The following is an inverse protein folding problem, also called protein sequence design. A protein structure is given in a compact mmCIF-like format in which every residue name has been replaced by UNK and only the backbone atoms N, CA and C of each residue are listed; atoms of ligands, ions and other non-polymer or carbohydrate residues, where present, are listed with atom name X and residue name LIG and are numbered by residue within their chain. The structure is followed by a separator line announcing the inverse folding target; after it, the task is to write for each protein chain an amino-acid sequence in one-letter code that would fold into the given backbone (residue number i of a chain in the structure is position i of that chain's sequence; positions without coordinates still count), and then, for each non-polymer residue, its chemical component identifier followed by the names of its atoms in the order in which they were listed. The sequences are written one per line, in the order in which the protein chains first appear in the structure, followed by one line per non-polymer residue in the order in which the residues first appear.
data_IF_074212779026
#
_entry.id   IF_074212779026
#
_cell.length_a   1.000
_cell.length_b   1.000
_cell.length_c   1.000
_cell.angle_alpha   90.00
_cell.angle_beta   90.00
_cell.angle_gamma   90.00
#
_symmetry.space_group_name_H-M   'P 1'
#
loop_
_entity.id
_entity.type
_entity.pdbx_description
1 polymer ?
#
# COMPACT_ATOMS: atom_id res chain seq x y z
N UNK A 1 -14.27 31.16 1.15
CA UNK A 1 -13.42 29.89 1.48
C UNK A 1 -12.91 29.26 0.26
N UNK A 2 -11.78 29.34 -0.11
CA UNK A 2 -11.31 28.46 -1.12
C UNK A 2 -11.97 26.84 -0.75
N UNK A 3 -11.88 26.35 -1.62
CA UNK A 3 -12.42 24.77 -1.84
C UNK A 3 -11.39 23.84 -1.17
N UNK A 4 -10.19 24.02 -0.74
CA UNK A 4 -9.78 23.31 0.51
C UNK A 4 -10.02 23.28 1.67
N UNK A 5 -10.72 24.72 2.14
CA UNK A 5 -11.10 24.85 3.55
C UNK A 5 -12.38 23.97 3.27
N UNK A 6 -13.19 23.98 2.62
CA UNK A 6 -14.10 23.38 2.45
C UNK A 6 -14.22 21.81 2.64
N UNK A 7 -13.13 21.07 2.14
CA UNK A 7 -12.79 20.15 2.08
C UNK A 7 -12.45 19.38 3.11
N UNK A 8 -11.61 20.36 3.73
CA UNK A 8 -11.05 20.01 5.30
C UNK A 8 -12.07 19.84 6.43
N UNK A 9 -12.87 21.09 6.65
CA UNK A 9 -14.21 20.57 7.54
C UNK A 9 -14.91 20.03 7.49
N UNK A 10 -15.49 19.52 5.94
CA UNK A 10 -16.32 18.50 5.52
C UNK A 10 -15.43 16.84 5.97
N UNK A 11 -13.96 16.99 5.90
CA UNK A 11 -13.78 15.65 6.32
C UNK A 11 -13.60 15.21 7.83
N UNK A 12 -13.83 16.45 8.60
CA UNK A 12 -13.78 16.56 10.52
C UNK A 12 -15.49 16.51 10.41
N UNK A 13 -16.35 17.11 9.92
CA UNK A 13 -17.25 16.85 10.35
C UNK A 13 -17.69 15.28 9.53
N UNK A 14 -17.46 15.17 8.84
CA UNK A 14 -17.60 13.61 7.89
C UNK A 14 -16.92 12.17 9.66
N UNK A 15 -16.05 12.52 9.96
CA UNK A 15 -15.41 11.72 11.05
C UNK A 15 -15.60 11.63 12.58
N UNK A 16 -17.07 12.92 12.52
CA UNK A 16 -17.39 13.54 14.02
C UNK A 16 -19.05 13.08 14.19
N UNK A 17 -19.18 12.96 12.91
CA UNK A 17 -21.00 12.67 12.80
C UNK A 17 -21.31 11.43 13.53
N UNK A 18 -22.24 11.10 14.84
CA UNK A 18 -22.27 10.02 15.12
C UNK A 18 -22.98 8.86 14.91
N UNK A 19 -22.72 7.75 14.72
CA UNK A 19 -20.84 7.74 16.06
C UNK A 19 -20.01 7.67 15.11
N UNK A 20 -19.45 8.42 15.85
CA UNK A 20 -17.57 9.18 15.34
C UNK A 20 -16.77 7.96 15.03
N UNK A 21 -15.81 8.11 14.23
CA UNK A 21 -15.64 6.94 13.32
C UNK A 21 -16.07 6.15 12.05
N UNK A 22 -15.04 5.47 11.77
CA UNK A 22 -16.09 4.88 10.36
C UNK A 22 -16.64 3.23 10.80
N UNK A 23 -15.96 2.97 11.76
CA UNK A 23 -16.52 1.42 11.91
C UNK A 23 -16.98 1.28 13.26
N UNK A 24 -17.80 0.34 13.14
CA UNK A 24 -18.64 -0.50 13.95
C UNK A 24 -18.39 -2.18 13.90
N UNK A 25 -19.06 -2.76 15.31
CA UNK A 25 -19.54 -4.48 15.06
C UNK A 25 -20.11 -4.58 15.56
N UNK A 26 -20.99 -5.50 14.81
CA UNK A 26 -22.32 -5.83 14.70
C UNK A 26 -22.09 -7.29 14.83
N UNK A 27 -23.16 -8.04 15.69
CA UNK A 27 -23.91 -9.28 16.17
C UNK A 27 -24.22 -9.44 14.31
N UNK A 28 -23.87 -11.20 14.19
CA UNK A 28 -24.31 -11.99 12.99
C UNK A 28 -25.37 -12.64 13.36
N UNK A 29 -25.62 -13.47 14.44
CA UNK A 29 -26.55 -14.18 15.05
C UNK A 29 -27.51 -13.43 15.51
N UNK A 30 -28.73 -13.87 15.94
CA UNK A 30 -29.62 -13.64 16.81
C UNK A 30 -29.48 -13.39 18.46
N UNK A 31 -29.80 -12.19 19.09
CA UNK A 31 -29.61 -12.82 20.44
C UNK A 31 -30.46 -11.90 21.05
N UNK A 32 -31.64 -12.26 20.84
CA UNK A 32 -33.19 -12.07 20.97
C UNK A 32 -33.69 -12.75 22.26
N UNK A 33 -33.66 -14.30 22.44
CA UNK A 33 -34.14 -15.25 22.79
C UNK A 33 -33.02 -16.24 24.15
N UNK A 34 -33.99 -16.34 25.20
CA UNK A 34 -33.29 -17.17 25.92
C UNK A 34 -32.00 -18.08 25.70
N UNK A 35 -32.88 -18.86 24.37
CA UNK A 35 -32.11 -20.04 23.68
C UNK A 35 -31.03 -19.20 22.79
N UNK A 36 -30.86 -18.17 22.21
CA UNK A 36 -29.75 -17.32 20.94
C UNK A 36 -28.79 -17.16 22.25
N UNK A 37 -29.08 -16.58 23.64
CA UNK A 37 -27.73 -16.78 24.03
C UNK A 37 -27.25 -17.58 25.07
N UNK A 38 -27.98 -18.89 25.10
CA UNK A 38 -27.60 -20.02 25.35
C UNK A 38 -26.55 -19.95 24.35
N UNK A 39 -26.66 -19.97 23.16
CA UNK A 39 -25.62 -20.90 21.77
C UNK A 39 -24.72 -20.12 21.85
N UNK A 40 -25.16 -18.43 21.32
CA UNK A 40 -23.85 -17.14 21.16
C UNK A 40 -23.23 -17.23 22.97
N UNK A 41 -23.12 -17.65 23.80
CA UNK A 41 -22.30 -17.91 25.09
C UNK A 41 -22.34 -18.78 25.81
N UNK A 42 -22.55 -19.02 27.39
CA UNK A 42 -22.62 -20.21 28.34
C UNK A 42 -24.37 -20.56 28.38
N UNK A 43 -24.15 -21.71 27.97
CA UNK A 43 -23.34 -23.49 28.29
C UNK A 43 -23.19 -23.58 26.80
N UNK A 44 -23.76 -22.98 25.67
CA UNK A 44 -23.74 -23.83 24.28
C UNK A 44 -22.22 -23.24 23.69
N UNK A 45 -21.51 -21.93 23.51
CA UNK A 45 -20.18 -21.51 23.29
C UNK A 45 -18.96 -22.55 23.09
N UNK A 46 -19.57 -23.31 24.58
CA UNK A 46 -18.49 -25.13 25.02
C UNK A 46 -18.36 -25.58 23.40
N UNK A 47 -18.99 -25.87 23.09
CA UNK A 47 -19.07 -27.24 22.09
C UNK A 47 -18.06 -26.31 20.74
N UNK A 48 -18.39 -25.37 20.14
CA UNK A 48 -17.76 -24.59 19.24
C UNK A 48 -15.78 -24.73 20.09
N UNK A 49 -15.77 -24.22 21.31
CA UNK A 49 -14.29 -24.34 22.01
C UNK A 49 -13.75 -25.51 21.76
N UNK A 50 -14.72 -26.68 22.25
CA UNK A 50 -14.29 -27.96 22.09
C UNK A 50 -13.68 -28.49 20.84
N UNK A 51 -14.38 -28.32 19.83
CA UNK A 51 -14.36 -28.50 18.10
C UNK A 51 -12.91 -27.86 18.23
N UNK A 52 -12.90 -26.88 18.50
CA UNK A 52 -11.61 -26.24 18.08
C UNK A 52 -10.26 -26.51 18.74
N UNK A 53 -10.64 -27.35 20.17
CA UNK A 53 -9.45 -28.19 20.57
C UNK A 53 -9.39 -29.30 19.53
N UNK A 54 -10.21 -29.62 19.58
CA UNK A 54 -9.91 -31.25 18.39
C UNK A 54 -9.50 -31.40 17.24
N UNK A 55 -10.03 -29.70 16.78
CA UNK A 55 -9.85 -29.72 15.29
C UNK A 55 -9.05 -28.12 15.43
N UNK A 56 -7.73 -27.55 15.70
CA UNK A 56 -7.79 -26.10 14.95
C UNK A 56 -8.29 -25.18 14.09
N UNK A 57 -8.26 -26.54 12.62
CA UNK A 57 -8.62 -25.68 11.22
C UNK A 57 -10.28 -25.38 11.26
N UNK A 58 -11.07 -25.83 12.72
CA UNK A 58 -12.08 -25.46 12.48
C UNK A 58 -12.44 -23.91 13.39
N UNK A 59 -11.59 -23.32 13.51
CA UNK A 59 -11.35 -22.06 13.93
C UNK A 59 -11.87 -21.51 12.41
N UNK A 60 -11.51 -21.50 11.50
CA UNK A 60 -11.91 -20.74 10.20
C UNK A 60 -13.71 -20.68 9.84
N UNK A 61 -14.48 -22.12 10.54
CA UNK A 61 -15.70 -22.18 9.99
C UNK A 61 -16.34 -21.93 11.14
N UNK A 62 -15.94 -21.82 12.65
CA UNK A 62 -16.45 -21.85 13.65
C UNK A 62 -16.82 -20.36 14.28
N UNK A 63 -15.53 -19.07 13.92
CA UNK A 63 -15.54 -18.06 14.33
C UNK A 63 -15.45 -17.12 12.81
N UNK A 64 -15.02 -15.85 13.42
CA UNK A 64 -14.89 -14.52 12.28
C UNK A 64 -13.77 -14.54 11.66
N UNK A 65 -12.95 -15.69 12.07
CA UNK A 65 -10.96 -16.12 11.61
C UNK A 65 -11.11 -16.05 9.85
N UNK A 66 -11.66 -16.88 9.54
CA UNK A 66 -11.56 -17.19 7.96
C UNK A 66 -12.22 -16.32 7.14
N UNK A 67 -12.77 -14.53 8.01
CA UNK A 67 -12.99 -13.49 6.97
C UNK A 67 -12.72 -12.58 7.66
N UNK A 68 -11.42 -12.56 8.92
CA UNK A 68 -11.01 -11.46 9.45
C UNK A 68 -9.97 -10.96 9.03
N UNK A 69 -9.66 -9.72 8.53
CA UNK A 69 -8.21 -9.52 8.45
C UNK A 69 -8.10 -8.40 9.67
N UNK A 70 -6.43 -8.19 10.09
CA UNK A 70 -5.82 -7.41 10.67
C UNK A 70 -5.22 -5.98 9.90
N UNK A 71 -5.82 -5.01 9.85
CA UNK A 71 -4.83 -3.54 9.21
C UNK A 71 -4.03 -3.25 10.60
N UNK A 72 -2.62 -3.40 10.22
CA UNK A 72 -2.07 -3.00 11.26
C UNK A 72 -0.97 -2.55 10.65
N UNK A 73 -0.71 -0.78 11.64
CA UNK A 73 0.45 -0.07 11.44
C UNK A 73 1.00 0.85 12.60
N UNK A 74 2.07 1.05 12.98
CA UNK A 74 2.81 1.96 14.00
C UNK A 74 2.68 3.36 13.83
N UNK A 75 1.85 3.88 12.60
CA UNK A 75 2.11 5.35 12.19
C UNK A 75 2.84 6.19 11.92
N UNK A 76 4.07 5.23 11.57
CA UNK A 76 5.61 5.80 11.26
C UNK A 76 5.80 6.94 10.14
N UNK A 77 4.93 6.09 8.67
CA UNK A 77 4.51 6.44 7.63
C UNK A 77 3.52 6.76 7.08
N UNK A 78 2.64 7.54 7.70
CA UNK A 78 1.16 7.77 7.36
C UNK A 78 0.94 8.81 6.07
N UNK A 79 0.56 8.41 4.87
CA UNK A 79 0.18 8.88 3.98
C UNK A 79 1.51 9.55 3.64
N UNK A 80 1.58 11.07 3.22
CA UNK A 80 2.97 12.49 3.37
C UNK A 80 3.31 12.52 4.20
N UNK A 81 2.11 12.51 5.84
CA UNK A 81 2.33 13.24 6.74
C UNK A 81 3.42 12.34 7.53
N UNK A 82 4.37 11.38 7.07
CA UNK A 82 5.13 11.12 7.66
C UNK A 82 5.01 10.50 9.45
N UNK A 83 5.76 10.47 9.97
CA UNK A 83 5.89 9.89 11.51
C UNK A 83 4.60 10.44 12.32
N UNK A 84 3.30 10.28 12.13
CA UNK A 84 2.74 11.33 13.42
C UNK A 84 1.96 10.46 14.34
N UNK A 85 2.93 9.08 14.35
CA UNK A 85 2.42 8.02 15.83
C UNK A 85 0.94 7.15 15.31
N UNK A 86 1.03 5.94 16.39
CA UNK A 86 -0.29 5.20 15.61
C UNK A 86 -1.68 6.06 16.41
N UNK A 87 -1.97 6.65 17.09
CA UNK A 87 -3.24 7.59 17.42
C UNK A 87 -3.73 8.59 16.28
N UNK A 88 -2.56 9.16 15.43
CA UNK A 88 -2.93 9.67 14.30
C UNK A 88 -3.10 9.45 13.37
N UNK A 89 -2.58 8.01 13.15
CA UNK A 89 -3.34 7.01 12.00
C UNK A 89 -4.35 6.28 11.97
N UNK A 90 -5.00 6.45 12.75
CA UNK A 90 -6.31 5.47 13.45
C UNK A 90 -7.18 5.89 12.47
N UNK A 91 -7.35 7.14 11.86
CA UNK A 91 -8.45 7.64 10.87
C UNK A 91 -7.77 7.09 9.61
N UNK A 92 -6.92 6.61 8.72
CA UNK A 92 -6.61 6.20 7.95
C UNK A 92 -6.52 4.72 7.68
N UNK A 93 -6.38 3.83 9.14
CA UNK A 93 -6.52 2.47 9.35
C UNK A 93 -7.84 2.22 9.48
N UNK A 94 -8.99 3.10 9.61
CA UNK A 94 -10.49 2.47 9.91
C UNK A 94 -10.83 2.79 8.43
N UNK A 95 -9.89 3.38 7.58
CA UNK A 95 -10.41 3.95 6.32
C UNK A 95 -10.37 2.46 5.50
N UNK A 96 -9.41 1.81 5.40
CA UNK A 96 -8.85 0.54 5.08
C UNK A 96 -9.40 -0.60 5.71
N UNK A 97 -10.20 -0.35 6.73
CA UNK A 97 -11.31 -1.69 7.34
C UNK A 97 -12.45 -1.31 6.36
N UNK A 98 -12.69 -0.02 6.07
CA UNK A 98 -14.53 -0.06 5.60
C UNK A 98 -14.30 -0.17 4.55
N UNK A 99 -13.16 0.05 3.55
CA UNK A 99 -13.08 -0.09 2.21
C UNK A 99 -12.65 -2.23 1.82
N UNK A 100 -12.18 -2.41 3.10
CA UNK A 100 -12.18 -4.07 3.07
C UNK A 100 -13.61 -4.60 2.62
N UNK A 101 -14.30 -4.32 3.55
CA UNK A 101 -15.82 -4.34 3.57
C UNK A 101 -16.19 -3.87 2.70
N UNK A 102 -16.01 -2.90 1.88
CA UNK A 102 -17.15 -2.16 1.16
C UNK A 102 -17.00 -2.72 -0.22
N UNK A 103 -15.77 -3.32 -0.62
CA UNK A 103 -15.49 -4.08 -2.27
C UNK A 103 -15.06 -5.22 -2.03
N UNK A 104 -14.59 -6.11 -0.92
CA UNK A 104 -14.52 -7.27 -0.48
C UNK A 104 -15.29 -8.23 0.08
N UNK A 105 -16.23 -7.27 0.74
CA UNK A 105 -16.66 -8.01 2.30
C UNK A 105 -16.18 -8.66 3.02
N UNK A 106 -14.68 -8.35 3.35
CA UNK A 106 -13.91 -8.71 4.22
C UNK A 106 -14.45 -7.71 5.58
N UNK A 107 -14.25 -8.71 7.07
CA UNK A 107 -14.34 -8.37 7.99
C UNK A 107 -12.82 -8.06 8.40
N UNK A 108 -12.37 -6.55 8.69
CA UNK A 108 -11.35 -6.04 9.17
C UNK A 108 -11.29 -5.40 10.94
N UNK A 109 -10.58 -5.37 11.54
CA UNK A 109 -10.09 -4.49 12.09
C UNK A 109 -8.77 -3.62 12.31
N UNK A 110 -8.51 -2.40 12.32
CA UNK A 110 -7.78 -1.86 12.58
C UNK A 110 -6.74 -1.99 13.75
N UNK A 111 -5.10 -2.23 13.66
CA UNK A 111 -4.68 -2.30 14.98
C UNK A 111 -3.65 -1.25 14.72
N UNK A 112 -3.51 -0.12 15.70
CA UNK A 112 -2.32 0.92 15.59
C UNK A 112 -1.59 0.36 17.14
N UNK A 113 -0.14 -0.40 16.79
CA UNK A 113 0.87 -0.84 17.26
C UNK A 113 1.88 0.48 17.39
N UNK A 114 1.80 0.68 19.42
CA UNK A 114 3.17 1.41 19.92
C UNK A 114 4.22 1.03 19.38
N UNK A 115 4.68 0.69 18.95
CA UNK A 115 6.11 -0.11 18.99
C UNK A 115 6.92 0.42 17.84
N UNK A 116 7.97 1.54 17.88
CA UNK A 116 8.94 1.51 16.90
C UNK A 116 10.20 0.79 16.66
N UNK A 117 10.40 -0.21 17.97
CA UNK A 117 11.41 -1.37 17.26
C UNK A 117 10.51 -2.31 16.80
N UNK A 118 10.93 -2.86 15.52
CA UNK A 118 11.09 -4.18 14.32
C UNK A 118 10.57 -5.50 15.48
N UNK A 119 11.80 -5.39 16.23
CA UNK A 119 10.99 -7.07 17.18
C UNK A 119 10.40 -7.00 17.96
N UNK A 120 9.71 -5.62 18.67
CA UNK A 120 8.28 -5.87 19.22
C UNK A 120 7.53 -5.93 19.00
N UNK A 121 7.54 -5.21 17.31
CA UNK A 121 6.13 -5.00 16.26
C UNK A 121 6.34 -6.21 16.06
N UNK A 122 6.97 -7.06 15.75
CA UNK A 122 6.58 -8.46 15.13
C UNK A 122 6.58 -9.13 16.32
N UNK A 123 6.68 -9.21 17.19
CA UNK A 123 6.58 -10.17 18.39
C UNK A 123 4.71 -9.94 18.53
N UNK A 124 4.73 -8.75 19.20
CA UNK A 124 3.18 -8.21 19.10
C UNK A 124 2.20 -8.63 18.02
N UNK A 125 2.45 -8.10 16.84
CA UNK A 125 1.70 -8.59 15.44
C UNK A 125 1.54 -10.26 15.63
N UNK A 126 2.93 -10.91 15.80
CA UNK A 126 2.48 -12.70 15.91
C UNK A 126 2.09 -13.32 16.77
N UNK A 127 1.83 -12.70 18.27
CA UNK A 127 0.86 -13.04 18.89
C UNK A 127 -0.59 -12.91 19.03
N UNK A 128 -0.71 -11.80 18.06
CA UNK A 128 -2.04 -12.04 17.60
C UNK A 128 -2.67 -12.58 16.71
N UNK A 129 -1.42 -13.56 16.11
CA UNK A 129 -2.08 -14.33 14.77
C UNK A 129 -3.24 -15.56 15.02
N UNK A 130 -3.70 -15.85 16.64
CA UNK A 130 -5.24 -16.94 16.76
C UNK A 130 -6.34 -15.71 16.02
N UNK A 131 -6.44 -14.89 16.00
CA UNK A 131 -7.16 -14.07 15.79
C UNK A 131 -7.85 -14.02 14.55
N UNK A 132 -6.78 -13.75 13.50
CA UNK A 132 -7.06 -13.01 12.41
C UNK A 132 -6.70 -14.16 11.25
N UNK A 133 -7.54 -14.42 10.03
CA UNK A 133 -6.63 -15.30 9.40
C UNK A 133 -5.76 -14.38 8.03
N UNK A 134 -5.48 -13.13 8.08
CA UNK A 134 -4.54 -12.30 7.21
C UNK A 134 -4.41 -11.02 7.97
N UNK A 135 -2.90 -10.57 7.98
CA UNK A 135 -2.44 -9.52 8.59
C UNK A 135 -2.75 -8.40 6.72
N UNK A 136 -2.88 -7.20 6.91
CA UNK A 136 -2.54 -6.71 6.37
C UNK A 136 -1.57 -5.21 6.70
N UNK A 137 0.00 -5.02 6.78
CA UNK A 137 0.82 -3.78 6.68
C UNK A 137 0.44 -2.97 5.76
N UNK A 138 0.15 -1.45 6.97
CA UNK A 138 0.11 -0.22 6.66
C UNK A 138 0.98 0.81 6.92
N UNK A 139 1.29 1.74 6.07
CA UNK A 139 1.76 3.14 6.77
C UNK A 139 2.81 2.97 7.63
N UNK A 140 3.76 1.81 7.49
CA UNK A 140 5.35 1.33 8.18
C UNK A 140 6.53 2.45 7.30
N UNK A 141 7.33 3.15 8.43
CA UNK A 141 8.57 3.35 7.38
C UNK A 141 9.44 2.63 6.93
N UNK A 142 10.27 2.58 5.92
CA UNK A 142 11.51 1.93 5.37
C UNK A 142 12.34 3.04 6.32
N UNK A 143 13.71 1.57 6.03
CA UNK A 143 13.57 0.28 5.76
C UNK A 143 12.64 -0.78 6.75
N UNK A 144 12.76 0.07 7.49
CA UNK A 144 12.17 -1.35 8.89
C UNK A 144 10.77 -1.87 8.34
N UNK A 145 9.66 -1.59 7.19
CA UNK A 145 8.74 -2.32 7.14
C UNK A 145 9.22 -3.34 6.29
N UNK A 146 10.47 -3.52 5.60
CA UNK A 146 10.40 -4.66 4.92
C UNK A 146 11.37 -5.98 5.70
N UNK A 147 12.24 -5.17 6.77
CA UNK A 147 12.41 -6.47 8.02
C UNK A 147 11.08 -6.49 8.59
N UNK A 148 9.97 -6.09 8.84
CA UNK A 148 9.14 -6.35 9.39
C UNK A 148 7.85 -7.51 8.60
N UNK A 149 8.43 -6.87 7.19
CA UNK A 149 7.03 -7.82 6.29
C UNK A 149 7.89 -9.25 6.60
N UNK A 150 9.17 -9.21 5.81
CA UNK A 150 10.23 -10.42 5.75
C UNK A 150 9.94 -11.46 7.15
N UNK A 151 9.86 -10.94 8.47
CA UNK A 151 10.01 -11.17 9.65
C UNK A 151 8.49 -11.71 9.79
N UNK A 152 7.66 -11.31 9.66
CA UNK A 152 6.56 -11.89 10.09
C UNK A 152 5.84 -12.67 8.60
N UNK A 153 6.36 -12.85 7.57
CA UNK A 153 5.85 -14.03 6.66
C UNK A 153 6.62 -15.17 7.33
N UNK A 154 8.12 -14.76 7.75
CA UNK A 154 8.67 -16.52 8.42
C UNK A 154 8.09 -17.20 9.29
N UNK A 155 7.39 -16.34 10.99
CA UNK A 155 7.06 -16.81 11.76
C UNK A 155 5.62 -16.93 12.26
N UNK A 156 4.70 -16.32 11.15
CA UNK A 156 3.05 -16.50 11.05
C UNK A 156 2.50 -17.58 10.00
N UNK A 157 1.78 -18.32 10.09
CA UNK A 157 1.61 -19.50 9.37
C UNK A 157 0.24 -18.78 8.28
N UNK A 158 -0.14 -17.28 8.73
CA UNK A 158 -1.39 -16.94 7.86
C UNK A 158 -0.72 -15.52 7.10
N UNK A 159 -1.22 -15.31 5.51
CA UNK A 159 -0.53 -14.32 5.11
C UNK A 159 -0.47 -13.29 5.42
N UNK A 160 0.77 -12.61 5.47
CA UNK A 160 0.85 -11.09 5.78
C UNK A 160 1.88 -10.28 4.18
N UNK A 161 0.74 -9.44 4.16
CA UNK A 161 1.04 -8.73 2.96
C UNK A 161 0.94 -7.11 3.24
N UNK A 162 1.84 -6.01 2.75
CA UNK A 162 2.56 -5.04 2.92
C UNK A 162 1.95 -4.37 1.75
N UNK A 163 0.67 -3.02 2.25
CA UNK A 163 -0.30 -2.58 1.24
C UNK A 163 0.92 -1.65 0.51
N UNK A 164 1.40 -0.61 1.21
CA UNK A 164 2.05 0.16 0.25
C UNK A 164 3.03 0.00 -0.84
N UNK A 165 3.71 -1.72 -0.29
CA UNK A 165 4.59 -2.15 -0.89
C UNK A 165 3.98 -2.46 -2.25
N UNK A 166 3.55 -3.95 -2.11
CA UNK A 166 2.85 -4.69 -2.99
C UNK A 166 1.52 -3.81 -4.01
N UNK A 167 0.45 -3.63 -2.62
CA UNK A 167 -0.76 -3.16 -3.81
C UNK A 167 -0.11 -2.33 -4.64
N UNK A 168 0.45 -1.09 -4.15
CA UNK A 168 1.31 -0.46 -5.03
C UNK A 168 2.05 -0.58 -6.06
N UNK A 169 2.70 -1.51 -6.25
CA UNK A 169 3.58 -1.88 -7.00
C UNK A 169 2.37 -2.55 -8.03
N UNK A 170 1.54 -3.32 -7.91
CA UNK A 170 0.49 -4.08 -8.75
C UNK A 170 -0.36 -2.56 -9.46
N UNK A 171 -0.78 -1.96 -8.60
CA UNK A 171 -1.78 -1.30 -9.78
C UNK A 171 -0.83 0.04 -10.81
N UNK A 172 0.27 0.29 -10.04
CA UNK A 172 1.11 0.96 -10.98
C UNK A 172 1.68 0.53 -12.02
N UNK A 173 1.98 -0.98 -11.50
CA UNK A 173 2.29 -2.05 -12.51
C UNK A 173 1.27 -2.47 -14.09
N UNK A 174 0.29 -2.69 -13.40
CA UNK A 174 -1.21 -2.67 -14.26
C UNK A 174 -1.28 -1.04 -14.89
N UNK A 175 -1.20 0.01 -14.60
CA UNK A 175 -1.44 1.39 -15.16
C UNK A 175 -0.29 1.74 -15.93
N UNK A 176 0.81 1.65 -15.82
CA UNK A 176 2.06 1.38 -17.06
C UNK A 176 2.33 1.00 -18.17
N UNK A 177 1.15 -0.42 -17.47
CA UNK A 177 1.04 -1.44 -18.83
C UNK A 177 0.66 -1.32 -19.52
N UNK A 178 -1.10 -0.57 -19.42
CA UNK A 178 -2.04 0.06 -20.26
C UNK A 178 -1.59 0.62 -20.83
N UNK A 179 -0.80 1.97 -20.14
CA UNK A 179 -0.68 3.18 -20.88
C UNK A 179 0.44 2.80 -22.01
N UNK A 180 1.38 1.73 -21.90
CA UNK A 180 2.43 1.81 -22.93
C UNK A 180 1.30 0.86 -24.02
N UNK A 181 0.33 0.20 -23.50
CA UNK A 181 -0.55 -0.01 -24.80
C UNK A 181 -1.18 1.00 -26.03
N UNK A 182 -1.46 2.19 -25.21
CA UNK A 182 -2.41 3.06 -25.56
C UNK A 182 -1.21 3.90 -26.55
N UNK A 183 0.07 3.96 -26.18
CA UNK A 183 0.97 4.89 -26.39
C UNK A 183 2.05 4.01 -27.31
N UNK A 184 1.84 2.55 -27.27
CA UNK A 184 2.22 1.67 -28.64
C UNK A 184 3.85 1.79 -28.33
N UNK A 185 4.33 1.59 -27.33
CA UNK A 185 5.54 1.41 -26.63
C UNK A 185 5.96 -0.10 -26.12
N UNK A 186 6.87 -0.27 -26.34
CA UNK A 186 7.31 -1.89 -25.97
C UNK A 186 8.02 -1.78 -24.66
N UNK A 187 7.16 -2.52 -23.81
CA UNK A 187 7.72 -2.46 -22.45
C UNK A 187 9.39 -2.82 -21.95
N UNK A 188 9.84 -3.44 -22.37
CA UNK A 188 11.43 -3.45 -22.59
C UNK A 188 13.01 -2.44 -22.99
N UNK A 189 11.67 -1.35 -23.93
CA UNK A 189 12.50 -0.57 -24.56
C UNK A 189 12.53 0.85 -23.90
N UNK A 190 11.29 0.93 -22.43
CA UNK A 190 11.41 2.30 -22.38
C UNK A 190 12.43 2.82 -21.06
N UNK A 191 12.38 4.10 -21.32
CA UNK A 191 13.36 4.80 -20.14
C UNK A 191 12.15 5.12 -19.27
N UNK A 192 12.55 4.63 -17.97
CA UNK A 192 11.98 4.77 -16.69
C UNK A 192 12.69 5.79 -15.57
N UNK A 193 12.43 6.77 -15.47
CA UNK A 193 12.42 7.65 -14.19
C UNK A 193 11.86 7.80 -12.80
N UNK A 194 12.41 7.48 -11.75
CA UNK A 194 11.27 6.76 -10.53
C UNK A 194 11.99 8.15 -9.83
N UNK A 195 11.23 8.45 -8.51
CA UNK A 195 11.66 8.90 -7.53
C UNK A 195 10.83 8.54 -6.33
N UNK A 196 11.45 8.94 -4.86
CA UNK A 196 11.25 7.92 -4.17
C UNK A 196 12.46 6.88 -4.11
N UNK A 197 12.97 6.59 -2.63
CA UNK A 197 13.98 5.58 -2.51
C UNK A 197 13.27 4.83 -1.31
N UNK A 198 12.03 4.83 -1.10
CA UNK A 198 11.37 4.11 -0.36
C UNK A 198 10.98 3.05 -0.62
N UNK A 199 10.01 1.87 0.08
CA UNK A 199 9.27 1.15 -0.11
C UNK A 199 8.54 0.89 -1.19
N UNK A 200 7.44 1.49 -1.24
CA UNK A 200 6.59 1.69 -2.40
C UNK A 200 7.66 1.65 -3.73
N UNK A 201 8.25 2.58 -3.94
CA UNK A 201 9.31 3.06 -5.26
C UNK A 201 9.84 1.70 -5.43
N UNK A 202 10.75 1.21 -4.48
CA UNK A 202 11.13 0.09 -5.05
C UNK A 202 10.55 -0.92 -5.30
N UNK A 203 9.61 -1.54 -4.41
CA UNK A 203 8.45 -2.37 -4.96
C UNK A 203 8.15 -2.42 -6.11
N UNK A 204 7.57 -1.15 -6.73
CA UNK A 204 7.10 -1.32 -8.23
C UNK A 204 7.98 -1.36 -9.15
N UNK A 205 9.55 -0.83 -8.77
CA UNK A 205 10.31 -1.08 -9.91
C UNK A 205 11.07 -2.96 -9.94
N UNK A 206 10.35 -2.91 -8.43
CA UNK A 206 10.85 -4.65 -9.03
C UNK A 206 9.90 -5.61 -9.48
N UNK A 207 8.91 -4.99 -9.24
CA UNK A 207 8.01 -5.48 -10.22
C UNK A 207 7.71 -5.27 -11.72
N UNK A 208 8.04 -3.74 -12.13
CA UNK A 208 8.13 -3.62 -13.69
C UNK A 208 9.66 -4.67 -14.41
N UNK A 209 10.76 -4.62 -13.44
CA UNK A 209 11.69 -5.57 -14.01
C UNK A 209 11.38 -6.82 -14.45
N UNK A 210 10.36 -7.48 -13.00
CA UNK A 210 10.13 -8.49 -13.08
C UNK A 210 9.21 -8.88 -14.75
N UNK A 211 8.24 -7.98 -14.51
CA UNK A 211 7.55 -7.77 -16.03
C UNK A 211 7.96 -7.29 -17.64
N UNK A 212 9.68 -7.36 -17.01
CA UNK A 212 10.28 -7.47 -18.78
C UNK A 212 11.17 -5.61 -18.66
N UNK A 213 10.95 -5.17 -18.07
CA UNK A 213 11.47 -3.93 -17.87
C UNK A 213 13.02 -4.18 -17.88
N UNK A 214 13.58 -3.22 -18.80
CA UNK A 214 15.50 -3.58 -18.74
C UNK A 214 15.20 -2.41 -17.55
N UNK A 215 16.42 -3.31 -16.40
CA UNK A 215 16.75 -2.87 -15.42
C UNK A 215 17.92 -1.38 -15.87
N UNK A 216 18.54 -1.27 -16.85
CA UNK A 216 19.47 -0.59 -17.35
C UNK A 216 18.95 0.64 -17.81
N UNK A 217 17.73 1.12 -18.02
CA UNK A 217 17.20 1.49 -18.74
C UNK A 217 16.21 2.28 -17.23
N UNK A 218 16.10 2.04 -16.05
CA UNK A 218 15.84 2.80 -14.71
C UNK A 218 16.83 3.28 -14.58
N UNK A 219 16.24 4.82 -14.21
CA UNK A 219 16.88 5.79 -12.85
C UNK A 219 16.43 6.12 -12.28
N UNK A 220 16.84 5.81 -10.87
CA UNK A 220 16.50 6.25 -9.37
C UNK A 220 16.82 7.07 -9.22
N UNK A 221 15.74 8.17 -8.64
CA UNK A 221 16.01 9.51 -8.24
C UNK A 221 15.53 9.59 -6.31
N UNK A 222 16.55 10.07 -5.14
CA UNK A 222 16.02 10.37 -3.93
C UNK A 222 15.80 11.94 -4.03
N UNK A 223 16.15 12.02 -2.52
CA UNK A 223 15.84 13.32 -1.73
C UNK A 223 17.63 13.80 -2.08
N UNK A 224 18.45 13.06 -1.90
CA UNK A 224 20.23 13.26 -2.72
C UNK A 224 20.40 12.97 -4.09
N UNK A 225 19.49 13.28 -5.27
CA UNK A 225 19.54 13.31 -6.16
C UNK A 225 19.60 12.01 -6.71
N UNK A 226 19.88 11.53 -8.21
CA UNK A 226 20.69 9.97 -8.70
C UNK A 226 20.84 9.10 -7.75
N UNK A 227 20.55 7.88 -7.63
CA UNK A 227 21.36 7.09 -7.23
C UNK A 227 22.37 6.42 -7.96
N UNK A 228 23.33 6.77 -7.91
CA UNK A 228 24.61 6.16 -8.79
C UNK A 228 25.51 5.44 -7.73
N UNK A 229 26.51 4.39 -9.01
CA UNK A 229 27.42 4.20 -8.36
C UNK A 229 28.82 4.43 -7.61
N UNK A 230 28.97 4.34 -6.40
CA UNK A 230 30.08 5.10 -5.44
C UNK A 230 29.39 6.52 -4.82
N UNK A 231 27.91 6.59 -4.99
CA UNK A 231 27.30 7.21 -4.24
C UNK A 231 27.08 6.58 -2.44
N UNK A 232 28.03 7.60 -1.36
CA UNK A 232 27.88 7.42 0.15
C UNK A 232 26.75 7.34 0.10
N UNK A 233 26.17 8.87 0.16
CA UNK A 233 24.63 9.46 0.93
C UNK A 233 23.78 8.79 0.48
N UNK A 234 22.75 8.69 1.49
CA UNK A 234 21.03 8.22 1.84
C UNK A 234 21.40 6.80 0.96
N UNK A 235 22.42 5.80 0.83
CA UNK A 235 22.54 4.50 1.02
C UNK A 235 21.72 3.90 1.37
N UNK A 236 21.33 2.15 1.11
CA UNK A 236 21.08 1.67 1.74
C UNK A 236 20.96 0.08 0.98
N UNK A 237 21.39 -0.86 1.82
CA UNK A 237 21.03 -2.40 0.85
C UNK A 237 19.92 -2.57 -0.25
N UNK A 238 19.00 -2.02 -0.09
CA UNK A 238 17.73 -2.21 -0.78
C UNK A 238 17.85 -1.10 -2.16
N UNK A 239 18.38 0.19 -2.01
CA UNK A 239 18.62 1.60 -3.09
C UNK A 239 19.34 0.55 -3.44
N UNK A 240 20.71 0.08 -3.02
CA UNK A 240 21.82 -0.21 -3.48
C UNK A 240 21.87 -0.58 -4.97
N UNK A 241 20.51 -1.84 -5.27
CA UNK A 241 20.60 -2.46 -6.83
C UNK A 241 20.12 -2.03 -7.76
N UNK A 242 19.45 -0.52 -7.39
CA UNK A 242 19.18 0.37 -8.50
C UNK A 242 20.24 1.28 -8.88
N UNK A 243 21.68 1.58 -8.36
CA UNK A 243 22.75 2.46 -8.09
C UNK A 243 23.14 2.18 -10.03
N UNK A 244 23.23 2.90 -10.51
CA UNK A 244 23.79 3.07 -12.22
C UNK A 244 25.29 3.61 -12.37
N UNK A 245 25.59 3.10 -13.22
CA UNK A 245 26.87 4.04 -13.54
C UNK A 245 26.61 4.92 -14.89
N UNK A 246 26.56 6.57 -14.08
CA UNK A 246 26.21 7.65 -14.61
C UNK A 246 27.11 8.63 -13.91
N UNK A 247 26.91 9.64 -14.58
CA UNK A 247 27.35 11.35 -14.44
C UNK A 247 26.09 12.08 -14.29
N UNK A 248 24.83 11.98 -14.25
CA UNK A 248 23.61 12.29 -13.74
C UNK A 248 23.47 12.58 -12.27
N UNK A 249 22.95 13.39 -12.12
CA UNK A 249 23.18 13.69 -10.61
C UNK A 249 21.65 14.78 -10.23
N UNK A 250 21.08 15.03 -10.71
CA UNK A 250 19.75 15.56 -10.12
C UNK A 250 18.77 14.87 -11.46
N UNK A 251 17.46 15.25 -10.57
CA UNK A 251 16.32 14.72 -11.16
C UNK A 251 15.85 15.29 -12.86
N UNK A 252 16.57 16.78 -13.06
CA UNK A 252 16.34 17.61 -14.03
C UNK A 252 17.58 16.71 -14.95
N UNK A 253 18.26 16.07 -14.81
CA UNK A 253 19.76 15.33 -15.78
C UNK A 253 18.98 13.99 -16.17
N UNK A 254 18.18 13.40 -15.19
CA UNK A 254 17.54 12.27 -15.45
C UNK A 254 16.32 12.14 -16.36
N UNK A 255 15.61 12.80 -16.22
CA UNK A 255 14.51 12.96 -16.95
C UNK A 255 14.30 13.32 -18.43
N UNK A 256 15.40 13.66 -18.77
CA UNK A 256 15.41 13.99 -20.08
C UNK A 256 15.80 12.14 -21.40
N UNK A 257 14.34 12.81 -22.17
CA UNK A 257 14.10 12.03 -23.21
C UNK A 257 13.36 10.85 -22.19
N UNK A 258 12.78 10.47 -21.18
CA UNK A 258 12.09 9.39 -20.27
C UNK A 258 11.08 9.06 -20.80
N UNK A 259 10.18 7.80 -21.07
CA UNK A 259 9.21 7.70 -21.72
C UNK A 259 8.17 7.28 -20.49
N UNK A 260 9.00 7.15 -19.22
CA UNK A 260 7.94 6.91 -17.77
C UNK A 260 8.52 7.60 -16.46
N UNK A 261 7.54 8.84 -16.27
CA UNK A 261 8.19 9.18 -14.97
C UNK A 261 7.14 8.41 -13.68
N UNK A 262 7.66 7.79 -12.82
CA UNK A 262 6.78 7.36 -11.51
C UNK A 262 7.70 7.59 -10.40
N UNK A 263 6.66 8.63 -9.65
CA UNK A 263 6.85 9.97 -8.55
C UNK A 263 6.08 9.04 -7.71
N UNK A 264 6.80 8.68 -6.45
CA UNK A 264 6.32 8.12 -5.37
C UNK A 264 7.42 8.95 -4.11
N UNK A 265 6.96 9.60 -3.78
CA UNK A 265 7.72 10.83 -3.32
C UNK A 265 7.26 11.98 -2.55
N UNK A 266 6.99 13.16 -2.90
CA UNK A 266 7.12 14.27 -2.58
C UNK A 266 6.69 15.62 -3.55
N UNK A 267 5.53 16.53 -3.01
CA UNK A 267 4.85 17.35 -3.55
C UNK A 267 5.70 18.14 -4.36
N UNK A 268 5.34 17.84 -5.67
CA UNK A 268 5.63 19.43 -6.66
C UNK A 268 7.41 19.18 -6.92
N UNK A 269 7.63 17.93 -7.04
CA UNK A 269 9.34 17.35 -6.95
C UNK A 269 9.29 17.52 -8.37
N UNK A 270 8.33 16.97 -9.50
CA UNK A 270 8.45 17.39 -11.47
C UNK A 270 7.66 18.27 -11.63
N UNK A 271 8.62 19.73 -12.40
CA UNK A 271 8.52 20.60 -12.55
C UNK A 271 7.80 20.50 -14.14
N UNK A 272 7.30 21.28 -14.40
CA UNK A 272 6.98 21.61 -16.11
C UNK A 272 7.73 21.76 -16.92
N UNK A 273 8.88 22.66 -16.99
CA UNK A 273 10.05 22.53 -17.56
C UNK A 273 10.99 20.99 -17.72
N UNK A 274 10.76 19.78 -16.51
CA UNK A 274 11.02 18.78 -16.66
C UNK A 274 10.48 17.93 -17.46
N UNK A 275 9.14 18.44 -17.73
CA UNK A 275 7.87 17.33 -18.48
C UNK A 275 8.23 17.53 -19.73
N UNK A 276 8.95 18.90 -20.29
CA UNK A 276 8.72 18.96 -21.80
C UNK A 276 10.23 18.38 -21.83
N UNK A 277 11.07 18.20 -21.16
CA UNK A 277 12.54 17.54 -21.39
C UNK A 277 12.00 15.71 -21.66
N UNK A 278 10.98 15.33 -21.46
CA UNK A 278 10.24 13.79 -21.27
C UNK A 278 10.56 13.31 -22.72
N UNK A 279 10.17 12.31 -23.43
CA UNK A 279 10.19 11.78 -24.96
C UNK A 279 8.87 12.04 -24.98
N UNK A 280 8.30 11.68 -26.35
CA UNK A 280 7.31 11.88 -26.78
C UNK A 280 6.09 10.82 -26.27
N UNK A 281 4.77 11.82 -26.06
CA UNK A 281 4.01 10.38 -25.46
C UNK A 281 4.15 10.17 -23.93
N UNK A 282 4.84 10.84 -23.02
CA UNK A 282 5.05 10.39 -21.84
C UNK A 282 3.78 10.10 -21.11
N UNK A 283 4.25 8.59 -20.10
CA UNK A 283 3.52 8.40 -18.70
C UNK A 283 3.76 8.96 -17.86
N UNK A 284 2.96 9.91 -17.37
CA UNK A 284 2.94 10.37 -15.44
C UNK A 284 2.64 10.26 -14.54
N UNK A 285 2.74 9.09 -13.68
CA UNK A 285 2.62 8.73 -12.75
C UNK A 285 2.72 9.54 -11.94
N UNK A 286 2.05 10.48 -11.33
CA UNK A 286 2.16 11.47 -9.85
C UNK A 286 1.51 10.90 -8.93
N UNK A 287 1.83 10.10 -7.86
CA UNK A 287 1.53 9.10 -7.12
C UNK A 287 1.68 9.99 -5.53
N UNK A 288 2.45 11.01 -5.36
CA UNK A 288 2.78 11.44 -4.06
C UNK A 288 1.20 11.30 -3.60
N UNK A 289 0.54 11.94 -1.73
CA UNK A 289 -0.22 12.14 -1.73
C UNK A 289 0.03 13.13 -0.32
N UNK A 290 -1.04 13.91 -0.17
CA UNK A 290 -2.26 14.64 -0.52
C UNK A 290 -1.84 15.77 -1.93
N UNK A 291 -0.80 15.95 -1.69
CA UNK A 291 -0.37 16.42 -3.20
C UNK A 291 0.57 16.19 -3.82
N UNK A 292 0.28 16.09 -5.01
CA UNK A 292 1.15 15.08 -6.65
C UNK A 292 2.49 16.02 -6.88
N UNK A 293 3.63 14.84 -7.22
CA UNK A 293 4.61 15.44 -7.73
C UNK A 293 4.61 16.65 -8.75
N UNK A 294 3.60 16.78 -9.53
CA UNK A 294 3.03 17.73 -10.21
C UNK A 294 1.74 17.67 -10.75
N UNK A 295 0.75 18.42 -10.34
CA UNK A 295 -0.72 18.55 -10.70
C UNK A 295 -0.95 18.02 -12.06
N UNK A 296 -2.06 17.48 -12.29
CA UNK A 296 -2.76 17.10 -13.76
C UNK A 296 -2.87 18.27 -14.82
N UNK A 297 -3.11 19.46 -14.30
CA UNK A 297 -3.19 20.73 -15.45
C UNK A 297 -1.71 21.21 -15.74
N UNK A 298 -1.25 21.47 -14.62
CA UNK A 298 0.53 21.59 -15.52
C UNK A 298 1.44 20.87 -15.91
N UNK A 299 1.13 19.84 -15.92
CA UNK A 299 1.57 17.99 -16.32
C UNK A 299 1.22 18.47 -18.15
N UNK A 300 0.09 18.82 -17.93
CA UNK A 300 -1.07 18.74 -19.66
C UNK A 300 -0.76 20.19 -20.36
N UNK A 301 -0.61 21.16 -19.40
CA UNK A 301 -0.26 22.50 -20.38
C UNK A 301 1.52 22.41 -20.72
N UNK A 302 2.31 21.99 -20.03
CA UNK A 302 3.86 21.17 -19.97
C UNK A 302 3.88 20.48 -21.23
N UNK A 303 3.13 19.20 -21.20
CA UNK A 303 2.98 17.97 -22.16
C UNK A 303 1.60 17.29 -22.59
N UNK A 304 0.80 17.98 -23.58
CA UNK A 304 -0.36 17.86 -23.53
C UNK A 304 -0.79 16.14 -24.32
N UNK A 305 0.38 15.39 -25.08
CA UNK A 305 0.15 14.25 -25.21
C UNK A 305 0.55 13.38 -24.04
N UNK A 306 1.03 14.04 -22.63
CA UNK A 306 1.36 12.83 -21.92
C UNK A 306 -0.16 12.23 -21.34
N UNK A 307 -0.17 10.71 -21.26
CA UNK A 307 -0.55 10.04 -20.10
C UNK A 307 -0.37 10.37 -19.07
N UNK A 308 -1.40 11.24 -18.00
CA UNK A 308 -0.98 11.35 -16.89
C UNK A 308 -2.12 10.60 -15.46
N UNK A 309 -1.65 10.14 -14.41
CA UNK A 309 -2.30 9.45 -13.51
C UNK A 309 -2.25 9.66 -12.29
N UNK A 310 -2.71 9.88 -10.91
CA UNK A 310 -2.35 10.29 -9.88
C UNK A 310 -2.87 9.52 -8.70
N UNK A 311 -2.88 9.49 -7.92
CA UNK A 311 -3.21 8.63 -6.14
C UNK A 311 -4.83 9.26 -6.19
N UNK A 312 -5.22 10.65 -6.58
CA UNK A 312 -6.30 11.11 -6.26
C UNK A 312 -7.40 10.68 -6.92
N UNK A 313 -8.96 10.89 -6.25
CA UNK A 313 -9.83 10.28 -6.97
C UNK A 313 -10.46 11.41 -7.80
N UNK A 314 -10.14 12.72 -7.44
CA UNK A 314 -10.43 13.97 -7.99
C UNK A 314 -10.34 14.22 -9.75
N UNK A 315 -9.42 13.54 -9.54
CA UNK A 315 -8.58 13.30 -11.04
C UNK A 315 -9.08 11.53 -11.95
N UNK A 316 -8.60 12.11 -13.39
CA UNK A 316 -8.69 10.71 -14.36
C UNK A 316 -7.86 10.13 -13.83
N UNK A 317 -7.65 8.56 -14.32
CA UNK A 317 -6.81 7.62 -14.42
C UNK A 317 -6.02 7.53 -12.94
N UNK A 318 -6.97 7.56 -11.53
CA UNK A 318 -6.63 6.63 -10.51
C UNK A 318 -5.76 5.82 -9.98
N UNK A 319 -4.68 6.01 -9.81
CA UNK A 319 -4.26 4.77 -9.37
C UNK A 319 -4.61 4.58 -7.65
N UNK A 320 -4.78 3.85 -7.09
CA UNK A 320 -4.90 3.69 -6.03
C UNK A 320 -5.42 2.21 -5.50
N UNK A 321 -4.53 2.21 -4.00
CA UNK A 321 -4.61 0.47 -4.00
C UNK A 321 -5.56 -0.07 -3.51
N UNK A 322 -6.88 0.78 -3.23
CA UNK A 322 -8.05 -0.06 -3.35
C UNK A 322 -8.69 -1.00 -4.65
N UNK A 323 -8.05 -0.65 -5.79
CA UNK A 323 -8.21 -1.62 -6.45
C UNK A 323 -7.78 -2.99 -6.18
N UNK A 324 -6.79 -3.01 -5.68
CA UNK A 324 -5.63 -4.33 -5.48
C UNK A 324 -6.20 -4.97 -4.18
N UNK A 325 -6.06 -4.61 -2.99
CA UNK A 325 -5.61 -4.99 -1.89
C UNK A 325 -6.79 -5.60 -1.42
N UNK A 326 -8.29 -5.52 -1.59
CA UNK A 326 -9.34 -6.25 -1.31
C UNK A 326 -9.97 -7.04 -1.87
N UNK A 327 -9.08 -7.28 -2.71
CA UNK A 327 -9.23 -8.54 -3.41
C UNK A 327 -8.58 -9.57 -3.83
N UNK A 328 -7.04 -9.30 -3.39
CA UNK A 328 -5.83 -10.12 -2.98
C UNK A 328 -6.06 -10.91 -1.89
N UNK A 329 -6.99 -10.47 -0.57
CA UNK A 329 -6.80 -10.91 0.79
C UNK A 329 -8.75 -11.36 -0.01
N UNK A 330 -9.26 -11.43 -0.90
CA UNK A 330 -10.98 -11.79 -0.96
C UNK A 330 -10.33 -13.41 -1.83
N UNK A 331 -8.95 -14.10 -1.92
CA UNK A 331 -8.99 -15.35 -2.76
C UNK A 331 -8.79 -16.69 -2.03
N UNK A 332 -9.63 -17.45 -2.20
CA UNK A 332 -8.94 -18.68 -0.95
C UNK A 332 -7.99 -19.25 -1.09
N UNK A 333 -6.84 -18.95 -1.83
CA UNK A 333 -5.46 -19.45 -1.62
C UNK A 333 -4.62 -18.53 -0.54
N UNK A 334 -5.08 -17.42 -0.46
CA UNK A 334 -4.51 -16.48 0.96
C UNK A 334 -5.16 -17.31 2.39
N UNK A 335 -6.50 -17.68 2.51
CA UNK A 335 -6.76 -18.38 3.29
C UNK A 335 -6.29 -19.65 3.78
N UNK A 336 -5.33 -19.98 2.68
CA UNK A 336 -5.04 -21.47 3.38
C UNK A 336 -5.58 -22.54 2.15
N UNK A 337 -4.58 -23.07 1.85
CA UNK A 337 -4.49 -24.69 1.37
C UNK A 337 -3.22 -25.34 2.13
N UNK A 338 -3.52 -26.32 3.26
CA UNK A 338 -2.30 -26.45 3.79
C UNK A 338 -0.96 -26.95 3.59
N UNK A 339 0.24 -26.34 4.13
CA UNK A 339 1.78 -26.44 4.50
C UNK A 339 2.46 -26.89 3.36
N UNK A 340 1.86 -27.62 2.66
CA UNK A 340 2.78 -28.66 1.89
C UNK A 340 3.54 -28.40 0.54
N UNK A 341 3.26 -26.97 0.03
CA UNK A 341 4.12 -26.10 -0.75
C UNK A 341 4.96 -24.72 -0.55
N UNK A 342 5.84 -25.20 0.58
CA UNK A 342 6.85 -24.19 0.46
C UNK A 342 8.29 -24.95 0.25
N UNK A 343 7.91 -24.91 -1.19
CA UNK A 343 9.63 -25.17 -2.07
C UNK A 343 9.49 -24.00 -2.89
#
# INVERSE_FOLDING_TARGET
MPDSDKLYESALRYHRMAPAGKLAVVATKPLVTQRDLALAYSPGVAAACTAIVDDPGQAAQLTARGNLVAVISNGSAVLGLGNIGPLASKPVMEGKAVLFKKFANIDCFDIEVDATDADLFCKVVAALEPTFGAINLEDIKAPECFIIEERLRKIMDIPVFHDDQHGTAIVAGAAIYNALKVVGKSFGDVKLVSTGGGAASLACLDLLVSMGLAKDNITLCDIDGVVYEGREAGMNPYKARYARKTDMRSLSDAIEGADIFLGLSAPRVLTADMVKKMGTQPIIMALANPEPEIMPDLAREARPDAIIATGRSDFPNQVNNVLCYPFMFAVPWMWGRPTSMKR
#
